data_IF_027122232495
#
_entry.id   IF_027122232495
#
_cell.length_a   1.000
_cell.length_b   1.000
_cell.length_c   1.000
_cell.angle_alpha   90.00
_cell.angle_beta   90.00
_cell.angle_gamma   90.00
#
_symmetry.space_group_name_H-M   'P 1'
#
loop_
_entity.id
_entity.type
_entity.pdbx_description
1 polymer ?
#
# COMPACT_ATOMS: atom_id res chain seq x y z
N UNK A 1 15.86 5.33 33.65
CA UNK A 1 15.65 4.33 32.92
C UNK A 1 14.26 3.68 32.22
N UNK A 2 13.71 3.81 30.58
CA UNK A 2 13.36 3.73 29.74
C UNK A 2 13.27 3.49 28.42
N UNK A 3 13.50 2.11 28.66
CA UNK A 3 14.14 2.26 26.50
C UNK A 3 13.17 0.91 26.48
N UNK A 4 12.69 1.20 25.24
CA UNK A 4 12.48 -0.20 24.43
C UNK A 4 11.85 -1.45 24.79
N UNK A 5 10.89 -1.62 25.28
CA UNK A 5 10.05 -2.92 25.42
C UNK A 5 9.32 -2.97 24.03
N UNK A 6 9.91 -3.71 23.16
CA UNK A 6 9.93 -3.63 21.83
C UNK A 6 9.10 -5.54 21.87
N UNK A 7 7.51 -5.39 22.04
CA UNK A 7 6.95 -6.85 22.81
C UNK A 7 6.98 -7.64 21.33
N UNK A 8 7.36 -8.57 22.11
CA UNK A 8 7.33 -10.38 20.99
C UNK A 8 6.62 -11.37 21.21
N UNK A 9 5.23 -12.24 20.35
CA UNK A 9 4.73 -12.69 20.84
C UNK A 9 4.85 -14.00 19.79
N UNK A 10 4.90 -15.33 20.36
CA UNK A 10 5.37 -16.25 19.86
C UNK A 10 3.87 -17.77 20.32
N UNK A 11 3.66 -17.75 19.13
CA UNK A 11 2.53 -18.36 18.64
C UNK A 11 2.77 -20.19 17.86
N UNK A 12 1.96 -20.67 18.24
CA UNK A 12 2.07 -22.38 17.76
C UNK A 12 1.81 -22.15 16.26
N UNK A 13 2.50 -22.62 15.39
CA UNK A 13 2.43 -22.83 13.78
C UNK A 13 1.11 -23.07 13.26
N UNK A 14 0.10 -24.07 14.31
CA UNK A 14 -1.32 -24.40 13.98
C UNK A 14 -1.95 -22.66 14.30
N UNK A 15 -1.75 -21.68 14.52
CA UNK A 15 -2.48 -20.53 14.69
C UNK A 15 -2.79 -19.75 13.66
N UNK A 16 -1.60 -20.24 12.56
CA UNK A 16 -1.85 -19.21 11.30
C UNK A 16 -2.83 -20.39 10.48
N UNK A 17 -3.02 -21.17 11.03
CA UNK A 17 -4.33 -22.37 10.23
C UNK A 17 -5.80 -21.82 10.93
N UNK A 18 -5.73 -21.97 12.17
CA UNK A 18 -7.07 -21.57 12.64
C UNK A 18 -7.68 -20.40 12.19
N UNK A 19 -6.83 -19.13 12.31
CA UNK A 19 -7.09 -17.80 11.99
C UNK A 19 -7.51 -17.98 10.57
N UNK A 20 -6.55 -18.68 9.52
CA UNK A 20 -7.33 -18.53 7.87
C UNK A 20 -8.84 -19.26 8.13
N UNK A 21 -8.96 -20.43 9.21
CA UNK A 21 -10.18 -20.99 8.95
C UNK A 21 -11.64 -20.09 9.68
N UNK A 22 -10.99 -19.30 10.14
CA UNK A 22 -12.55 -18.32 10.97
C UNK A 22 -12.41 -17.16 10.07
N UNK A 23 -11.32 -16.83 9.17
CA UNK A 23 -11.42 -15.52 8.04
C UNK A 23 -11.95 -16.08 6.62
N UNK A 24 -12.15 -17.45 6.25
CA UNK A 24 -13.16 -17.87 5.73
C UNK A 24 -14.26 -18.56 5.55
N UNK A 25 -14.39 -18.29 7.04
CA UNK A 25 -16.04 -18.40 7.36
C UNK A 25 -16.42 -16.97 7.11
N UNK A 26 -15.71 -16.20 7.56
CA UNK A 26 -16.13 -14.75 7.51
C UNK A 26 -16.31 -14.00 6.24
N UNK A 27 -15.23 -14.29 5.11
CA UNK A 27 -15.01 -13.79 4.27
C UNK A 27 -15.25 -14.03 3.13
N UNK A 28 -14.96 -15.95 3.22
CA UNK A 28 -15.21 -17.10 1.71
C UNK A 28 -13.77 -16.53 1.40
N UNK A 29 -13.88 -16.68 0.14
CA UNK A 29 -12.89 -17.02 -1.10
C UNK A 29 -11.68 -15.49 -0.94
N UNK A 30 -11.74 -14.42 -0.03
CA UNK A 30 -11.10 -13.55 0.16
C UNK A 30 -10.26 -13.76 1.53
N UNK A 31 -10.09 -14.68 1.80
CA UNK A 31 -9.57 -15.50 2.97
C UNK A 31 -8.25 -15.17 2.99
N UNK A 32 -7.30 -15.79 1.90
CA UNK A 32 -6.14 -15.60 1.68
C UNK A 32 -5.54 -14.24 1.08
N UNK A 33 -6.36 -13.77 0.13
CA UNK A 33 -5.88 -12.23 -0.05
C UNK A 33 -6.04 -11.52 1.57
N UNK A 34 -6.62 -11.79 2.29
CA UNK A 34 -6.41 -10.97 4.02
C UNK A 34 -4.76 -11.56 4.44
N UNK A 35 -5.06 -12.69 4.35
CA UNK A 35 -3.82 -13.71 5.00
C UNK A 35 -2.36 -13.35 4.23
N UNK A 36 -2.19 -12.52 3.50
CA UNK A 36 -1.58 -12.02 2.39
C UNK A 36 -1.30 -10.89 3.20
N UNK A 37 -2.16 -9.84 2.73
CA UNK A 37 -2.30 -8.34 3.41
C UNK A 37 -1.82 -8.01 4.41
N UNK A 38 -2.03 -9.24 5.86
CA UNK A 38 -1.73 -9.59 7.14
C UNK A 38 -0.34 -9.82 7.18
N UNK A 39 -0.33 -10.81 6.63
CA UNK A 39 1.57 -11.51 6.54
C UNK A 39 2.68 -10.25 5.77
N UNK A 40 2.29 -9.43 4.63
CA UNK A 40 2.95 -8.19 4.64
C UNK A 40 2.94 -6.95 5.45
N UNK A 41 2.07 -7.23 6.78
CA UNK A 41 2.11 -5.94 7.40
C UNK A 41 3.16 -6.29 8.54
N UNK A 42 2.82 -7.77 8.68
CA UNK A 42 3.72 -8.39 10.09
C UNK A 42 5.12 -8.61 9.97
N UNK A 43 5.47 -8.41 8.13
CA UNK A 43 7.11 -8.24 7.90
C UNK A 43 7.36 -7.14 8.06
N UNK A 44 6.57 -6.11 7.24
CA UNK A 44 7.11 -4.61 7.82
C UNK A 44 7.51 -4.44 9.40
N UNK A 45 6.20 -4.95 9.77
CA UNK A 45 6.49 -4.59 11.08
C UNK A 45 7.92 -5.35 12.20
N UNK A 46 8.00 -6.43 11.31
CA UNK A 46 9.20 -6.89 12.23
C UNK A 46 10.26 -6.39 12.03
N UNK A 47 10.43 -5.73 10.80
CA UNK A 47 11.67 -4.95 9.99
C UNK A 47 11.85 -4.00 10.60
N UNK A 48 10.77 -3.52 11.25
CA UNK A 48 11.03 -2.18 12.24
C UNK A 48 11.02 -2.24 13.35
N UNK A 49 10.74 -3.24 13.80
CA UNK A 49 10.53 -3.64 15.12
C UNK A 49 12.04 -4.43 15.58
N UNK A 50 12.60 -5.15 14.81
CA UNK A 50 14.38 -5.16 14.99
C UNK A 50 15.36 -4.33 14.20
N UNK A 51 14.26 -2.84 13.86
CA UNK A 51 15.55 -2.08 13.60
C UNK A 51 16.61 -2.27 12.51
N UNK A 52 16.11 -3.48 11.25
CA UNK A 52 17.36 -3.77 10.77
C UNK A 52 17.31 -2.86 9.58
N UNK A 53 18.16 -2.59 8.53
CA UNK A 53 18.45 -1.77 7.52
C UNK A 53 19.53 -2.37 6.42
N UNK A 54 19.71 -2.33 5.41
CA UNK A 54 20.73 -3.38 4.71
C UNK A 54 21.24 -1.98 3.94
N UNK A 55 22.50 -1.82 3.15
CA UNK A 55 23.20 -0.82 2.49
C UNK A 55 23.16 -1.46 1.22
N UNK A 56 23.38 -2.84 1.12
CA UNK A 56 23.17 -3.44 -0.73
C UNK A 56 22.06 -4.45 -0.23
N UNK A 57 22.13 -5.24 -1.57
CA UNK A 57 21.41 -6.89 -2.23
C UNK A 57 22.16 -7.98 -1.19
N UNK A 58 23.29 -7.88 -0.98
CA UNK A 58 23.92 -8.98 -0.19
C UNK A 58 24.10 -8.84 0.84
N UNK A 59 23.82 -7.95 1.24
CA UNK A 59 23.72 -7.75 2.73
C UNK A 59 22.30 -8.08 3.37
N UNK A 60 21.26 -7.93 2.14
CA UNK A 60 19.76 -8.21 2.82
C UNK A 60 19.68 -9.56 2.46
N UNK A 61 20.41 -10.01 1.65
CA UNK A 61 19.92 -11.92 1.58
C UNK A 61 20.57 -12.57 2.88
N UNK A 62 21.69 -11.76 3.64
CA UNK A 62 21.76 -12.77 4.85
C UNK A 62 20.64 -12.32 6.31
N UNK A 63 20.44 -10.83 6.00
CA UNK A 63 19.21 -10.74 6.94
C UNK A 63 18.30 -11.50 6.64
N UNK A 64 18.07 -11.46 5.32
CA UNK A 64 16.55 -12.24 5.00
C UNK A 64 16.60 -13.82 5.50
N UNK A 65 17.57 -14.44 5.28
CA UNK A 65 17.50 -15.36 6.17
C UNK A 65 18.17 -15.67 7.39
N UNK A 66 18.64 -14.70 8.32
CA UNK A 66 18.61 -14.77 9.69
C UNK A 66 16.92 -14.83 10.32
N UNK A 67 16.66 -13.87 9.69
CA UNK A 67 15.33 -13.40 9.73
C UNK A 67 14.27 -14.30 10.25
N UNK A 68 14.02 -14.82 8.83
CA UNK A 68 13.10 -16.04 8.31
C UNK A 68 13.62 -17.52 9.12
N UNK A 69 14.93 -17.76 9.54
CA UNK A 69 14.90 -18.65 10.60
C UNK A 69 14.24 -18.75 11.64
N UNK A 70 14.13 -17.65 12.23
CA UNK A 70 13.78 -17.21 13.45
C UNK A 70 12.48 -17.80 13.04
N UNK A 71 11.71 -16.97 12.38
CA UNK A 71 10.37 -17.01 12.47
C UNK A 71 9.36 -18.55 12.66
N UNK A 72 9.79 -19.73 12.39
CA UNK A 72 9.80 -21.13 12.06
C UNK A 72 8.47 -20.81 11.37
N UNK A 73 8.42 -20.38 10.12
CA UNK A 73 7.19 -20.44 9.08
C UNK A 73 7.66 -21.72 8.10
N UNK A 74 8.98 -21.97 7.99
CA UNK A 74 9.34 -22.90 6.52
C UNK A 74 10.75 -22.67 6.91
N UNK A 75 11.37 -24.01 6.11
CA UNK A 75 12.82 -23.86 5.69
C UNK A 75 12.75 -22.89 3.88
N UNK A 76 13.68 -22.01 4.70
CA UNK A 76 13.99 -20.98 3.68
C UNK A 76 15.49 -21.81 2.64
N UNK A 77 15.32 -21.18 0.98
CA UNK A 77 16.18 -21.40 0.45
C UNK A 77 16.30 -19.84 -0.60
N UNK A 78 17.24 -18.85 -0.44
CA UNK A 78 17.02 -17.96 -1.70
C UNK A 78 17.81 -18.08 -2.84
N UNK A 79 17.00 -18.83 -4.05
CA UNK A 79 17.87 -19.48 -5.41
C UNK A 79 18.22 -17.83 -6.09
N UNK A 80 17.88 -17.09 -6.19
CA UNK A 80 17.95 -15.78 -6.98
C UNK A 80 17.91 -14.47 -6.25
N UNK A 81 18.68 -13.46 -6.13
CA UNK A 81 18.34 -12.30 -5.51
C UNK A 81 19.03 -10.99 -6.35
N UNK A 82 18.29 -10.05 -7.15
CA UNK A 82 19.30 -9.62 -7.98
C UNK A 82 17.51 -8.12 -8.07
N UNK A 83 18.37 -7.21 -8.43
CA UNK A 83 17.41 -5.96 -8.91
C UNK A 83 16.12 -5.37 -9.03
N UNK A 84 15.59 -6.78 -9.82
CA UNK A 84 14.74 -6.70 -10.74
C UNK A 84 13.82 -8.04 -10.46
N UNK A 85 14.59 -9.33 -9.42
CA UNK A 85 13.88 -10.06 -9.53
C UNK A 85 14.60 -11.23 -8.08
N UNK A 86 13.84 -11.19 -7.58
CA UNK A 86 14.09 -12.41 -6.26
C UNK A 86 13.26 -13.71 -6.18
N UNK A 87 14.11 -15.04 -5.89
CA UNK A 87 13.47 -16.29 -6.27
C UNK A 87 13.58 -16.86 -4.72
N UNK A 88 12.74 -17.54 -4.31
CA UNK A 88 12.72 -17.72 -2.80
C UNK A 88 11.83 -19.07 -2.87
N UNK A 89 12.54 -20.27 -2.32
CA UNK A 89 11.63 -21.46 -2.06
C UNK A 89 11.84 -21.87 -0.94
N UNK A 90 10.33 -22.66 -0.44
CA UNK A 90 10.20 -22.79 1.04
C UNK A 90 9.92 -24.36 0.65
N UNK A 91 10.27 -25.26 1.98
CA UNK A 91 10.07 -26.73 2.47
C UNK A 91 9.90 -26.42 3.78
N UNK A 92 8.82 -27.60 3.91
CA UNK A 92 8.41 -27.35 5.45
C UNK A 92 7.48 -26.10 5.58
N UNK A 93 6.28 -25.86 4.91
CA UNK A 93 5.57 -24.94 4.98
C UNK A 93 4.81 -25.07 5.52
N UNK A 94 4.33 -24.30 6.71
CA UNK A 94 3.23 -24.71 7.78
C UNK A 94 1.66 -24.70 7.12
N UNK A 95 1.70 -23.33 6.16
CA UNK A 95 0.58 -23.22 5.40
C UNK A 95 0.39 -24.45 4.66
N UNK A 96 1.22 -24.92 3.68
CA UNK A 96 1.09 -25.82 1.98
C UNK A 96 0.73 -27.17 3.30
N UNK A 97 1.60 -27.36 4.62
CA UNK A 97 1.35 -28.73 5.12
C UNK A 97 -0.48 -28.63 5.72
N UNK A 98 -0.86 -27.45 5.93
CA UNK A 98 -2.31 -27.28 6.01
C UNK A 98 -3.51 -27.96 4.28
N UNK A 99 -2.80 -27.66 3.33
CA UNK A 99 -3.37 -27.86 2.53
C UNK A 99 -3.48 -26.56 1.47
N UNK A 100 -3.06 -25.37 1.96
CA UNK A 100 -3.49 -24.29 2.04
C UNK A 100 -2.17 -23.72 0.58
N UNK A 101 -2.19 -22.64 -0.32
CA UNK A 101 -1.40 -22.29 -0.49
C UNK A 101 -0.67 -21.06 0.64
N UNK A 102 0.40 -20.58 0.14
CA UNK A 102 1.42 -19.52 1.32
C UNK A 102 0.89 -18.29 1.01
N UNK A 103 -0.38 -18.00 1.49
CA UNK A 103 -0.60 -16.52 1.06
C UNK A 103 -0.01 -15.63 2.35
N UNK A 104 -0.20 -16.13 3.69
CA UNK A 104 0.47 -15.45 5.00
C UNK A 104 2.26 -15.48 4.27
N UNK A 105 2.93 -16.68 4.21
CA UNK A 105 4.40 -16.29 4.01
C UNK A 105 4.78 -15.23 2.70
N UNK A 106 3.88 -15.54 1.73
CA UNK A 106 3.66 -14.66 0.19
C UNK A 106 3.89 -12.98 1.05
N UNK A 107 2.92 -12.77 1.62
CA UNK A 107 2.67 -11.26 2.32
C UNK A 107 3.97 -11.03 3.15
N UNK A 108 4.00 -11.74 3.71
CA UNK A 108 5.43 -11.97 4.64
C UNK A 108 6.96 -12.07 4.27
N UNK A 109 6.99 -12.39 3.65
CA UNK A 109 8.16 -12.14 2.62
C UNK A 109 8.22 -10.66 1.94
N UNK A 110 7.32 -10.17 1.26
CA UNK A 110 7.22 -9.44 0.60
C UNK A 110 7.71 -8.30 1.63
N UNK A 111 6.68 -8.53 2.52
CA UNK A 111 7.22 -7.13 3.75
C UNK A 111 7.98 -6.63 4.34
N UNK A 112 9.19 -8.10 4.76
CA UNK A 112 10.34 -8.23 4.98
C UNK A 112 11.55 -7.35 3.78
N UNK A 113 11.15 -7.90 2.44
CA UNK A 113 12.17 -7.73 1.95
C UNK A 113 11.64 -5.79 1.30
N UNK A 114 10.51 -5.95 0.94
CA UNK A 114 9.98 -4.22 0.58
C UNK A 114 10.30 -3.08 2.07
N UNK A 115 10.54 -3.83 3.42
CA UNK A 115 10.98 -2.64 4.22
C UNK A 115 12.52 -2.81 4.16
N UNK A 116 13.45 -3.71 3.87
CA UNK A 116 14.91 -3.89 3.83
C UNK A 116 14.99 -3.20 2.46
N UNK A 117 14.57 -2.92 1.69
CA UNK A 117 15.31 -2.82 0.34
C UNK A 117 14.67 -1.24 0.16
N UNK A 118 13.72 -0.26 0.99
CA UNK A 118 13.13 0.56 1.23
C UNK A 118 12.36 0.83 -0.66
N UNK A 119 11.74 -0.22 -0.87
CA UNK A 119 11.12 -0.35 -2.04
C UNK A 119 10.05 -1.04 -2.25
N UNK A 120 9.06 -1.21 -2.38
CA UNK A 120 7.87 -2.00 -2.49
C UNK A 120 7.83 -3.36 -3.75
N UNK A 121 8.26 -4.18 -3.28
CA UNK A 121 8.25 -5.42 -3.98
C UNK A 121 6.82 -6.51 -3.81
N UNK A 122 6.32 -6.74 -5.29
CA UNK A 122 4.97 -7.80 -5.44
C UNK A 122 5.49 -8.69 -5.72
N UNK A 123 4.87 -10.06 -4.67
CA UNK A 123 5.39 -11.63 -4.49
C UNK A 123 4.32 -12.49 -5.48
N UNK A 124 4.48 -13.06 -5.76
CA UNK A 124 3.31 -14.27 -6.06
C UNK A 124 4.01 -15.96 -6.39
N UNK A 125 3.38 -16.58 -6.10
CA UNK A 125 3.39 -18.40 -5.49
C UNK A 125 3.17 -18.86 -7.21
N UNK A 126 5.32 -19.30 -7.63
CA UNK A 126 4.63 -20.15 -8.72
C UNK A 126 4.25 -21.10 -8.56
N UNK A 127 4.73 -21.77 -7.51
CA UNK A 127 4.16 -23.54 -7.21
C UNK A 127 3.80 -23.84 -5.73
N UNK A 128 3.04 -24.38 -5.07
CA UNK A 128 2.98 -24.63 -3.86
C UNK A 128 2.96 -26.52 -3.73
N UNK A 129 3.27 -26.52 -2.52
CA UNK A 129 3.82 -27.62 -1.87
C UNK A 129 1.66 -28.60 -1.77
N UNK A 130 0.92 -27.55 -1.68
CA UNK A 130 -0.33 -27.98 -1.27
C UNK A 130 -0.66 -28.70 -2.75
N UNK A 131 -0.65 -28.02 -3.97
CA UNK A 131 -0.75 -28.29 -5.23
C UNK A 131 0.13 -29.69 -5.87
N UNK A 132 0.92 -30.12 -5.03
CA UNK A 132 1.66 -31.56 -5.39
C UNK A 132 3.26 -31.41 -5.35
N UNK A 133 3.40 -29.94 -5.28
CA UNK A 133 5.27 -29.28 -5.98
C UNK A 133 6.01 -30.28 -4.84
N UNK A 134 7.33 -30.25 -5.63
CA UNK A 134 8.14 -30.31 -4.52
C UNK A 134 8.74 -29.69 -3.26
N UNK A 135 8.13 -27.98 -3.50
CA UNK A 135 8.65 -26.87 -2.88
C UNK A 135 7.59 -26.03 -3.18
N UNK A 136 7.74 -25.00 -1.80
CA UNK A 136 7.05 -23.70 -2.55
C UNK A 136 8.18 -22.86 -3.16
N UNK A 137 7.61 -22.17 -4.33
CA UNK A 137 8.58 -21.03 -5.19
C UNK A 137 7.47 -19.75 -5.10
N UNK A 138 8.21 -18.39 -4.26
CA UNK A 138 8.01 -17.28 -4.36
C UNK A 138 8.64 -16.44 -5.31
N UNK A 139 8.37 -15.49 -6.23
CA UNK A 139 8.89 -14.61 -6.69
C UNK A 139 8.53 -13.65 -6.55
N UNK A 140 9.42 -12.39 -6.04
CA UNK A 140 9.35 -11.11 -6.16
C UNK A 140 10.15 -10.60 -7.03
N UNK A 141 8.80 -9.56 -7.29
CA UNK A 141 9.49 -8.33 -8.15
C UNK A 141 9.30 -6.98 -7.87
N UNK A 142 9.98 -5.99 -7.95
CA UNK A 142 9.93 -4.53 -7.65
C UNK A 142 8.31 -4.27 -8.23
N UNK A 143 7.65 -3.45 -7.29
CA UNK A 143 5.95 -3.33 -7.61
C UNK A 143 6.07 -2.59 -8.85
N UNK A 144 5.42 -2.76 -9.90
CA UNK A 144 4.94 -2.06 -10.84
C UNK A 144 3.83 -0.63 -10.15
N UNK A 145 3.44 -1.22 -9.26
CA UNK A 145 2.44 -0.49 -8.51
C UNK A 145 2.73 0.14 -7.64
N UNK A 146 3.70 0.08 -7.04
CA UNK A 146 4.36 0.92 -6.15
C UNK A 146 6.23 1.46 -6.29
N UNK A 147 6.19 2.49 -7.06
CA UNK A 147 7.09 2.65 -7.23
C UNK A 147 8.61 2.98 -6.43
N UNK A 148 9.54 2.76 -6.03
CA UNK A 148 11.01 3.33 -4.71
C UNK A 148 10.62 4.52 -4.47
N UNK A 149 10.90 4.76 -3.02
CA UNK A 149 10.87 6.07 -2.62
C UNK A 149 12.28 6.73 -3.26
N UNK A 150 12.23 7.65 -4.09
CA UNK A 150 13.49 8.71 -4.34
C UNK A 150 14.38 9.07 -2.94
N UNK A 151 15.17 8.66 -2.98
CA UNK A 151 16.34 8.71 -2.47
C UNK A 151 16.52 10.70 -2.01
N UNK A 152 16.34 11.49 -0.81
CA UNK A 152 15.92 12.52 -1.08
C UNK A 152 17.02 13.90 -1.80
N UNK A 153 16.10 13.93 -2.61
CA UNK A 153 16.75 14.90 -3.83
C UNK A 153 17.10 16.54 -3.24
N UNK A 154 18.08 17.12 -3.54
CA UNK A 154 18.36 18.16 -2.70
C UNK A 154 17.46 19.02 -3.22
N UNK A 155 16.36 19.80 -2.46
CA UNK A 155 15.19 21.30 -2.68
C UNK A 155 15.59 21.90 -3.82
N UNK A 156 15.30 21.80 -4.60
CA UNK A 156 15.36 22.94 -5.98
C UNK A 156 14.57 23.88 -5.66
N UNK A 157 14.92 25.17 -4.67
CA UNK A 157 13.30 26.18 -4.94
C UNK A 157 13.79 27.12 -5.91
N UNK A 158 12.85 26.79 -6.65
CA UNK A 158 12.26 27.50 -7.83
C UNK A 158 10.98 27.86 -7.75
N UNK A 159 10.61 29.05 -8.14
CA UNK A 159 10.06 30.24 -7.36
C UNK A 159 9.18 30.28 -8.84
N UNK A 160 7.97 29.85 -8.83
CA UNK A 160 6.64 29.74 -9.58
C UNK A 160 5.72 29.01 -8.90
N UNK A 161 5.39 28.57 -7.54
CA UNK A 161 3.93 27.75 -7.22
C UNK A 161 3.07 28.70 -7.43
N UNK A 162 2.15 27.86 -7.77
CA UNK A 162 0.50 28.78 -7.76
C UNK A 162 -0.46 28.05 -6.64
N UNK A 163 0.26 27.37 -5.87
CA UNK A 163 -0.30 26.78 -4.64
C UNK A 163 0.79 26.44 -3.66
N UNK A 164 0.67 26.07 -2.49
CA UNK A 164 1.47 25.73 -1.46
C UNK A 164 0.97 24.66 -0.59
N UNK A 165 1.41 23.69 -0.64
CA UNK A 165 0.69 22.40 0.39
C UNK A 165 1.73 21.89 1.77
N UNK A 166 0.93 22.56 2.84
CA UNK A 166 1.48 21.50 4.13
C UNK A 166 1.62 20.48 4.22
N UNK A 167 2.78 20.02 4.82
CA UNK A 167 2.60 18.27 4.81
C UNK A 167 1.79 17.71 6.26
N UNK A 168 1.32 16.90 6.16
CA UNK A 168 0.18 16.60 7.20
C UNK A 168 -1.23 16.95 7.24
N UNK A 169 -1.43 17.10 5.74
CA UNK A 169 -2.78 17.91 5.90
C UNK A 169 -3.98 17.16 4.84
N UNK A 170 -5.05 16.72 4.57
CA UNK A 170 -6.03 16.66 3.93
C UNK A 170 -6.53 17.92 3.05
N UNK A 171 -6.16 18.07 1.53
CA UNK A 171 -7.05 19.03 1.20
C UNK A 171 -8.13 18.46 0.19
N UNK A 172 -9.24 19.34 0.52
CA UNK A 172 -10.42 19.41 -0.71
C UNK A 172 -10.34 20.44 -1.34
N UNK A 173 -10.31 19.93 -2.41
CA UNK A 173 -10.00 20.95 -3.76
C UNK A 173 -11.55 21.21 -4.82
N UNK A 174 -12.02 22.38 -4.09
CA UNK A 174 -13.06 22.57 -4.69
C UNK A 174 -13.05 23.05 -6.29
N UNK A 175 -13.11 22.49 -7.50
CA UNK A 175 -12.84 23.20 -8.77
C UNK A 175 -14.13 22.25 -9.73
N UNK A 176 -14.12 23.31 -10.81
CA UNK A 176 -14.95 22.30 -11.91
C UNK A 176 -13.81 21.21 -12.75
N UNK A 177 -12.79 21.21 -12.70
CA UNK A 177 -12.10 20.68 -13.25
C UNK A 177 -10.84 19.87 -12.14
N UNK A 178 -10.45 18.73 -12.79
CA UNK A 178 -9.79 18.25 -12.32
C UNK A 178 -8.04 18.96 -12.46
N UNK A 179 -7.71 19.52 -13.18
CA UNK A 179 -6.47 19.89 -13.80
C UNK A 179 -5.44 20.42 -12.67
N UNK A 180 -6.40 21.25 -11.24
CA UNK A 180 -5.56 21.98 -10.46
C UNK A 180 -5.04 20.77 -9.48
N UNK A 181 -5.76 20.06 -9.20
CA UNK A 181 -5.58 18.59 -8.26
C UNK A 181 -4.06 17.86 -8.92
N UNK A 182 -4.62 17.39 -10.29
CA UNK A 182 -3.45 16.92 -10.91
C UNK A 182 -1.91 17.35 -10.89
N UNK A 183 -2.35 19.17 -11.03
CA UNK A 183 -0.80 20.01 -10.68
C UNK A 183 -0.22 19.61 -9.53
N UNK A 184 -1.37 20.26 -8.59
CA UNK A 184 -0.82 19.76 -6.95
C UNK A 184 0.15 18.61 -7.07
N UNK A 185 -0.56 17.63 -7.18
CA UNK A 185 0.25 15.93 -7.01
C UNK A 185 1.36 16.14 -8.14
N UNK A 186 1.49 16.30 -9.29
CA UNK A 186 2.84 16.52 -10.11
C UNK A 186 4.08 17.27 -9.20
N UNK A 187 3.53 18.81 -8.98
CA UNK A 187 4.48 19.51 -8.29
C UNK A 187 5.04 19.04 -7.25
N UNK A 188 4.10 18.10 -5.88
CA UNK A 188 4.83 17.79 -5.04
C UNK A 188 5.81 15.80 -5.44
N UNK A 189 5.48 15.57 -6.42
CA UNK A 189 5.73 14.14 -7.03
C UNK A 189 7.14 14.46 -7.23
N UNK A 190 7.69 15.94 -8.13
CA UNK A 190 8.36 16.30 -8.83
C UNK A 190 9.70 16.88 -7.54
N UNK A 191 8.72 17.44 -6.40
CA UNK A 191 9.83 17.50 -5.29
C UNK A 191 10.57 16.61 -4.33
N UNK A 192 9.93 15.18 -4.98
CA UNK A 192 10.53 14.14 -4.16
C UNK A 192 9.41 13.55 -3.50
N UNK A 193 8.68 13.67 -3.69
CA UNK A 193 7.15 13.11 -3.22
C UNK A 193 7.16 11.53 -3.32
N UNK A 194 6.75 10.50 -2.81
CA UNK A 194 6.20 9.25 -3.26
C UNK A 194 4.77 9.44 -3.55
N UNK A 195 4.45 9.43 -4.95
CA UNK A 195 2.72 9.55 -5.41
C UNK A 195 1.74 8.47 -5.21
N UNK A 196 0.84 8.46 -5.30
CA UNK A 196 -0.43 7.49 -5.36
C UNK A 196 -1.21 8.52 -6.19
N UNK A 197 -2.02 8.02 -7.40
CA UNK A 197 -3.30 8.23 -7.95
C UNK A 197 -4.33 7.00 -7.26
N UNK A 198 -6.05 7.13 -7.05
CA UNK A 198 -6.98 6.68 -7.07
C UNK A 198 -8.14 7.21 -8.09
N UNK A 199 -7.80 6.94 -9.30
CA UNK A 199 -9.14 7.25 -10.31
C UNK A 199 -9.68 6.43 -10.87
N UNK A 200 -11.17 7.28 -11.59
CA UNK A 200 -12.10 6.63 -11.44
C UNK A 200 -11.72 5.78 -13.24
N UNK A 201 -11.22 7.04 -14.10
CA UNK A 201 -10.73 7.30 -15.25
C UNK A 201 -9.41 5.71 -15.88
N UNK A 202 -9.16 5.01 -16.73
CA UNK A 202 -8.54 4.41 -16.86
C UNK A 202 -7.33 4.55 -16.34
N UNK A 203 -6.16 3.77 -15.90
CA UNK A 203 -4.68 4.14 -15.96
C UNK A 203 -4.07 4.90 -17.02
N UNK A 204 -4.03 4.61 -18.10
CA UNK A 204 -3.23 5.14 -19.49
C UNK A 204 -3.81 6.28 -19.57
N UNK A 205 -4.95 6.45 -19.70
CA UNK A 205 -5.69 7.75 -19.72
C UNK A 205 -5.58 9.05 -18.89
N UNK A 206 -5.12 8.76 -17.38
CA UNK A 206 -5.36 9.39 -16.85
C UNK A 206 -3.51 9.55 -16.92
N UNK A 207 -2.76 8.76 -17.23
CA UNK A 207 -1.14 9.55 -16.94
C UNK A 207 -0.85 10.39 -18.56
N UNK A 208 -1.90 9.48 -19.58
CA UNK A 208 -1.52 10.58 -21.01
C UNK A 208 -1.99 11.93 -21.00
N UNK A 209 -3.12 12.29 -20.25
CA UNK A 209 -4.14 13.32 -20.04
C UNK A 209 -3.25 14.36 -19.07
N UNK A 210 -2.38 13.99 -17.74
CA UNK A 210 -2.09 14.82 -16.66
C UNK A 210 -0.88 14.49 -16.84
N UNK A 211 0.08 14.26 -17.70
CA UNK A 211 0.96 13.84 -17.85
C UNK A 211 2.16 13.11 -16.19
N UNK A 212 1.52 12.21 -16.00
CA UNK A 212 2.45 11.07 -14.48
C UNK A 212 2.42 10.25 -15.40
N UNK A 213 4.12 10.47 -15.21
CA UNK A 213 5.07 9.52 -16.01
C UNK A 213 5.81 8.45 -14.06
N UNK A 214 5.53 8.92 -12.88
CA UNK A 214 5.73 8.16 -12.40
C UNK A 214 4.80 8.30 -10.33
N UNK A 215 4.86 7.30 -9.89
CA UNK A 215 4.25 7.28 -8.81
C UNK A 215 2.94 6.01 -8.86
N UNK A 216 2.27 5.32 -8.02
CA UNK A 216 1.59 4.39 -7.86
C UNK A 216 -0.20 5.13 -8.61
N UNK A 217 -0.62 4.08 -9.31
CA UNK A 217 -1.73 4.66 -10.15
C UNK A 217 -2.42 3.30 -10.00
N UNK A 218 -4.15 3.89 -9.13
CA UNK A 218 -5.27 2.76 -8.60
C UNK A 218 -6.10 3.28 -9.09
N UNK A 219 -6.83 2.13 -10.14
CA UNK A 219 -8.23 2.19 -11.17
C UNK A 219 -9.09 1.85 -10.48
N UNK A 220 -10.66 2.81 -9.92
CA UNK A 220 -11.85 2.35 -9.08
C UNK A 220 -12.21 1.42 -9.99
N UNK A 221 -12.36 0.72 -10.74
CA UNK A 221 -13.05 -0.44 -10.96
C UNK A 221 -13.32 -2.11 -10.68
N UNK A 222 -14.73 -2.31 -11.09
CA UNK A 222 -14.97 -4.01 -11.32
C UNK A 222 -14.09 -4.78 -12.13
N UNK A 223 -13.43 -4.02 -12.50
CA UNK A 223 -12.46 -5.28 -13.35
C UNK A 223 -11.71 -6.37 -12.33
N UNK A 224 -11.91 -7.64 -12.66
CA UNK A 224 -10.89 -8.43 -11.99
C UNK A 224 -9.88 -8.88 -12.86
N UNK A 225 -8.61 -9.11 -12.23
CA UNK A 225 -7.14 -9.77 -12.71
C UNK A 225 -6.63 -8.79 -13.05
N UNK A 226 -6.67 -7.30 -12.60
CA UNK A 226 -5.60 -6.59 -13.05
C UNK A 226 -5.53 -5.85 -11.39
N UNK A 227 -3.77 -6.23 -11.46
CA UNK A 227 -3.10 -5.91 -10.17
C UNK A 227 -3.54 -4.84 -9.51
N UNK A 228 -3.89 -3.24 -10.30
CA UNK A 228 -4.18 -2.06 -10.32
C UNK A 228 -5.43 -1.84 -9.80
N UNK A 229 -6.60 -2.90 -10.38
CA UNK A 229 -7.73 -2.45 -9.96
C UNK A 229 -8.10 -2.65 -8.75
N UNK A 230 -9.05 -2.05 -8.08
CA UNK A 230 -10.13 -1.56 -6.73
C UNK A 230 -11.61 -1.63 -7.08
N UNK A 231 -12.15 -2.80 -6.23
CA UNK A 231 -13.50 -2.76 -6.61
C UNK A 231 -14.07 -1.49 -5.40
N UNK A 232 -14.83 -0.45 -6.22
CA UNK A 232 -15.03 0.73 -5.30
C UNK A 232 -15.77 0.49 -4.25
N UNK A 233 -16.52 -0.75 -4.30
CA UNK A 233 -17.63 -0.94 -2.67
C UNK A 233 -16.75 -1.38 -1.53
N UNK A 234 -15.22 -1.81 -1.73
CA UNK A 234 -14.24 -2.44 -1.00
C UNK A 234 -13.67 -1.49 -0.22
N UNK A 235 -14.42 -0.77 0.37
CA UNK A 235 -14.04 0.29 1.32
C UNK A 235 -12.99 0.03 2.12
N UNK A 236 -12.49 -0.94 2.79
CA UNK A 236 -12.01 -1.80 3.70
C UNK A 236 -10.37 -1.78 2.95
N UNK A 237 -10.63 -2.62 1.11
CA UNK A 237 -9.27 -2.78 1.14
C UNK A 237 -8.85 -0.99 0.07
N UNK A 238 -9.45 -0.31 0.04
CA UNK A 238 -9.38 0.95 -0.38
C UNK A 238 -8.22 1.86 0.64
N UNK A 239 -8.76 1.55 1.91
CA UNK A 239 -8.21 1.98 3.31
C UNK A 239 -7.15 1.86 3.22
N UNK A 240 -6.87 0.15 3.10
CA UNK A 240 -6.09 0.00 3.87
C UNK A 240 -5.01 0.15 2.82
N UNK A 241 -4.94 0.29 1.51
CA UNK A 241 -3.83 0.10 0.48
C UNK A 241 -3.52 1.94 0.25
N UNK A 242 -4.25 2.76 0.72
CA UNK A 242 -3.92 4.21 1.29
C UNK A 242 -3.39 4.65 2.57
N UNK A 243 -3.60 3.96 3.47
CA UNK A 243 -2.84 3.78 4.67
C UNK A 243 -1.26 2.85 4.66
N UNK A 244 -0.99 1.69 4.26
CA UNK A 244 -0.19 0.99 3.57
C UNK A 244 0.75 1.85 3.10
N UNK A 245 0.26 3.31 1.92
CA UNK A 245 1.16 3.56 1.19
C UNK A 245 1.88 4.56 1.99
N UNK A 246 0.89 5.71 2.89
CA UNK A 246 1.50 6.71 4.02
C UNK A 246 2.37 5.93 4.98
N UNK A 247 2.18 4.93 5.57
CA UNK A 247 3.25 4.22 6.01
C UNK A 247 4.49 3.66 5.61
N UNK A 248 4.25 3.26 4.79
CA UNK A 248 5.11 2.75 4.00
C UNK A 248 6.38 4.09 2.88
N UNK A 249 5.84 5.30 3.09
CA UNK A 249 6.99 6.58 2.39
C UNK A 249 6.77 7.57 3.38
N UNK A 250 7.95 7.75 3.53
CA UNK A 250 7.87 9.37 4.77
C UNK A 250 7.84 10.37 4.39
N UNK A 251 7.43 10.60 2.74
CA UNK A 251 7.21 11.77 2.17
C UNK A 251 5.88 11.50 0.98
N UNK A 252 4.72 10.92 1.75
CA UNK A 252 3.80 10.45 0.74
C UNK A 252 2.79 11.38 0.04
N UNK A 253 2.25 11.49 -1.31
CA UNK A 253 1.01 12.62 -1.24
C UNK A 253 0.00 11.32 -2.14
N UNK A 254 -1.28 11.76 -2.15
CA UNK A 254 -1.74 10.30 -2.28
C UNK A 254 -3.19 11.44 -2.92
N UNK A 255 -3.47 11.07 -4.38
CA UNK A 255 -4.30 12.01 -4.76
C UNK A 255 -6.12 11.31 -5.21
N UNK A 256 -7.23 11.01 -4.57
CA UNK A 256 -8.47 10.58 -4.72
C UNK A 256 -9.37 11.74 -5.35
N UNK A 257 -8.89 10.95 -6.95
CA UNK A 257 -9.43 11.74 -8.05
C UNK A 257 -10.93 10.56 -8.02
N UNK A 258 -11.78 10.31 -7.22
CA UNK A 258 -13.20 9.79 -7.87
C UNK A 258 -14.07 9.54 -6.53
N UNK A 259 -13.67 10.40 -5.72
CA UNK A 259 -14.63 11.03 -4.89
C UNK A 259 -16.40 10.79 -4.96
N UNK A 260 -16.50 11.52 -5.99
CA UNK A 260 -17.76 11.01 -6.27
C UNK A 260 -18.48 9.74 -6.70
N UNK A 261 -17.29 9.35 -7.61
CA UNK A 261 -17.81 7.58 -7.62
C UNK A 261 -18.31 6.78 -6.43
N UNK A 262 -17.12 6.82 -5.55
CA UNK A 262 -17.33 6.20 -4.24
C UNK A 262 -18.56 6.22 -3.70
N UNK A 263 -19.08 8.08 -3.50
CA UNK A 263 -20.35 7.93 -3.00
C UNK A 263 -21.32 7.34 -3.92
N UNK A 264 -21.37 7.31 -4.87
CA UNK A 264 -21.91 6.46 -6.14
C UNK A 264 -22.34 4.74 -6.03
N UNK A 265 -21.15 4.65 -5.64
CA UNK A 265 -21.38 2.89 -5.33
C UNK A 265 -21.50 2.87 -3.94
N UNK A 266 -21.40 3.42 -2.95
CA UNK A 266 -21.83 3.40 -1.84
C UNK A 266 -22.54 4.13 -0.96
N UNK A 267 -22.12 4.57 0.29
CA UNK A 267 -23.16 5.61 0.69
C UNK A 267 -22.64 6.89 1.18
N UNK A 268 -22.81 7.79 1.66
CA UNK A 268 -21.85 9.37 1.68
C UNK A 268 -21.30 9.29 3.32
N UNK A 269 -22.26 8.28 4.13
CA UNK A 269 -21.53 8.25 5.13
C UNK A 269 -20.17 7.32 6.00
N UNK A 270 -20.10 6.51 4.49
CA UNK A 270 -19.46 5.26 4.62
C UNK A 270 -17.93 5.87 3.84
N UNK A 271 -18.22 6.71 3.18
CA UNK A 271 -16.59 7.41 2.34
C UNK A 271 -16.20 8.39 3.09
N UNK A 272 -17.16 8.98 3.97
CA UNK A 272 -17.24 9.96 4.79
C UNK A 272 -16.13 9.50 6.34
N UNK A 273 -16.34 8.31 6.66
CA UNK A 273 -16.01 7.72 7.36
C UNK A 273 -14.15 7.50 6.87
N UNK A 274 -14.60 6.84 5.79
CA UNK A 274 -13.18 6.49 4.89
C UNK A 274 -11.67 7.27 4.74
N UNK A 275 -12.69 8.89 4.49
CA UNK A 275 -11.94 10.01 4.44
C UNK A 275 -11.56 10.46 6.07
N UNK A 276 -12.15 10.34 7.16
CA UNK A 276 -11.80 11.05 8.67
C UNK A 276 -10.61 9.61 8.84
N UNK A 277 -10.67 8.69 8.59
CA UNK A 277 -9.62 7.01 8.83
C UNK A 277 -8.46 7.94 8.02
N UNK A 278 -8.46 8.30 7.20
CA UNK A 278 -7.05 8.83 6.33
C UNK A 278 -6.96 10.36 6.79
N UNK A 279 -7.23 10.65 6.91
CA UNK A 279 -7.25 12.31 7.45
C UNK A 279 -6.15 12.07 8.99
N UNK A 280 -6.68 10.84 9.84
CA UNK A 280 -5.87 10.92 10.64
C UNK A 280 -4.66 10.57 10.41
N UNK A 281 -4.38 9.52 9.48
CA UNK A 281 -3.46 8.69 9.28
C UNK A 281 -2.12 9.92 8.32
N UNK A 282 -3.01 10.85 7.43
CA UNK A 282 -2.38 11.68 7.06
C UNK A 282 -1.85 12.71 8.00
N UNK A 283 -2.44 13.38 9.01
CA UNK A 283 -2.15 13.82 10.54
C UNK A 283 -0.51 12.70 10.93
N UNK A 284 -0.06 12.08 11.19
CA UNK A 284 0.27 10.95 11.86
C UNK A 284 1.81 10.83 10.88
N UNK A 285 1.33 10.83 9.75
CA UNK A 285 2.56 10.59 8.98
C UNK A 285 2.97 11.31 8.53
N UNK A 286 2.53 12.67 8.47
CA UNK A 286 2.80 13.75 7.49
C UNK A 286 2.88 13.73 6.04
N UNK A 287 2.00 13.04 6.09
CA UNK A 287 1.52 12.41 4.11
C UNK A 287 0.86 13.42 3.55
N UNK A 288 0.35 14.19 2.51
CA UNK A 288 -0.75 14.80 2.02
C UNK A 288 -1.52 14.07 1.33
N UNK A 289 -2.94 14.53 1.23
CA UNK A 289 -4.10 13.79 0.32
C UNK A 289 -4.53 14.64 -0.51
N UNK A 290 -5.08 15.20 -1.56
CA UNK A 290 -5.66 15.37 -2.16
C UNK A 290 -7.10 14.97 -2.51
N UNK A 291 -8.37 15.56 -2.59
CA UNK A 291 -9.15 15.47 -2.89
C UNK A 291 -9.95 16.24 -3.84
N UNK A 292 -10.04 16.23 -4.92
CA UNK A 292 -10.82 17.06 -6.07
C UNK A 292 -12.31 17.08 -5.83
N UNK A 293 -12.95 18.04 -5.62
CA UNK A 293 -14.52 17.32 -5.85
C UNK A 293 -15.30 18.87 -6.16
N UNK A 294 -16.08 18.41 -7.11
CA UNK A 294 -17.32 19.34 -7.92
C UNK A 294 -17.96 19.68 -6.73
N UNK A 295 -18.29 20.92 -6.08
CA UNK A 295 -19.13 21.01 -5.22
C UNK A 295 -20.89 21.18 -5.44
N UNK A 296 -20.93 21.59 -6.62
CA UNK A 296 -22.49 21.46 -7.20
C UNK A 296 -22.79 19.74 -7.72
N UNK A 297 -21.70 18.72 -7.57
CA UNK A 297 -21.87 17.32 -7.83
C UNK A 297 -22.79 16.60 -6.88
N UNK A 298 -22.61 17.60 -5.60
CA UNK A 298 -22.96 16.51 -4.41
C UNK A 298 -23.94 17.41 -3.64
N UNK A 299 -24.82 17.10 -2.61
CA UNK A 299 -25.19 17.24 -1.24
C UNK A 299 -25.28 18.51 -0.78
N UNK A 300 -25.83 20.06 -0.52
CA UNK A 300 -24.96 20.84 -0.08
C UNK A 300 -24.64 20.23 1.76
N UNK A 301 -25.49 19.64 2.07
CA UNK A 301 -25.33 18.92 3.72
C UNK A 301 -23.80 17.50 3.44
N UNK A 302 -23.60 17.09 2.73
CA UNK A 302 -22.40 16.35 2.24
C UNK A 302 -20.78 17.20 2.60
N UNK A 303 -21.13 18.44 1.10
CA UNK A 303 -19.98 19.11 1.26
C UNK A 303 -19.70 19.73 2.50
N UNK A 304 -20.81 20.43 3.38
CA UNK A 304 -20.37 20.82 4.47
C UNK A 304 -19.72 20.13 5.60
N UNK A 305 -20.48 18.60 5.21
CA UNK A 305 -19.28 17.60 5.99
C UNK A 305 -17.91 17.80 5.25
N UNK A 306 -17.78 17.39 4.51
CA UNK A 306 -16.23 17.29 3.61
C UNK A 306 -15.46 18.98 4.21
N UNK A 307 -16.18 19.90 4.08
CA UNK A 307 -15.21 21.16 4.35
C UNK A 307 -14.99 21.11 5.75
N UNK A 308 -15.87 20.17 6.57
CA UNK A 308 -15.47 20.16 8.29
C UNK A 308 -14.25 19.54 8.29
N UNK A 309 -13.98 18.43 7.51
CA UNK A 309 -13.26 17.32 7.76
C UNK A 309 -11.87 17.57 7.12
N UNK A 310 -11.69 18.22 6.07
CA UNK A 310 -10.96 18.83 5.35
C UNK A 310 -10.54 20.13 4.75
N UNK A 311 -9.04 20.15 4.62
CA UNK A 311 -8.94 21.88 4.25
C UNK A 311 -9.19 22.30 3.05
N UNK A 312 -10.37 22.83 3.04
CA UNK A 312 -10.37 23.55 1.38
C UNK A 312 -9.68 24.44 0.61
N UNK A 313 -9.60 24.15 -0.60
CA UNK A 313 -8.77 24.75 -1.59
C UNK A 313 -9.72 25.13 -2.95
N UNK A 314 -10.09 25.94 -2.48
CA UNK A 314 -11.08 27.13 -3.73
C UNK A 314 -10.15 27.37 -4.99
N UNK A 315 -10.20 26.94 -5.92
CA UNK A 315 -9.87 26.90 -7.47
C UNK A 315 -10.66 27.35 -8.37
N UNK A 316 -10.52 29.37 -8.82
CA UNK A 316 -11.13 29.43 -10.05
C UNK A 316 -10.49 29.29 -11.12
#
# INVERSE_FOLDING_TARGET
MGKDMRPFFVMPGSALKDLREELQLLNGNDAGRTMERYGFRAGVGLVRTLGLDCADIREAKAIIEQVWTETGLSRMNIEMINETEIVITFKESVEADNGDHCDFTRGYISGIISSLMRRRYDAYEASCISDGAGKCVHVLTPSTTYPAEKGETPMKVDTGRKYLLEPGTSYLVESSSLDAAYQMYRDQVAEGCTGMVLAREYPEKVQKMYGISEGALLWLSYERGKRYAREPTDIPMIYSEIKNFFEANSRAIVLLSGLEYLISQNNFLKVLKLLQLLNDNVSMTGSMLIIPVVPEALNPQDVKMLERELRVLEID
#
